data_IF_898775791903
#
_entry.id   IF_898775791903
#
_cell.length_a   1.000
_cell.length_b   1.000
_cell.length_c   1.000
_cell.angle_alpha   90.00
_cell.angle_beta   90.00
_cell.angle_gamma   90.00
#
_symmetry.space_group_name_H-M   'P 1'
#
loop_
_entity.id
_entity.type
_entity.pdbx_description
1 polymer ?
#
# COMPACT_ATOMS: atom_id res chain seq x y z
N UNK A 1 -0.12 3.99 -2.37
CA UNK A 1 -1.68 3.89 -2.56
C UNK A 1 -2.17 5.40 -3.62
N UNK A 2 -1.67 6.16 -3.40
CA UNK A 2 -1.97 7.71 -4.26
C UNK A 2 -1.51 7.32 -5.69
N UNK A 3 0.06 6.90 -6.00
CA UNK A 3 0.50 6.74 -7.59
C UNK A 3 -0.60 5.89 -7.94
N UNK A 4 -0.97 4.56 -7.36
CA UNK A 4 -1.65 3.74 -8.14
C UNK A 4 -2.93 4.55 -8.41
N UNK A 5 -3.85 5.41 -7.68
CA UNK A 5 -5.19 5.82 -7.57
C UNK A 5 -4.91 7.05 -9.07
N UNK A 6 -3.21 7.77 -9.01
CA UNK A 6 -3.19 8.35 -9.84
C UNK A 6 -2.92 7.98 -11.98
N UNK A 7 -2.46 6.78 -11.78
CA UNK A 7 -1.30 6.41 -12.72
C UNK A 7 -2.30 4.71 -13.50
N UNK A 8 -3.01 4.46 -12.61
CA UNK A 8 -3.96 3.18 -12.98
C UNK A 8 -5.85 2.73 -13.38
N UNK A 9 -5.69 2.80 -14.49
CA UNK A 9 -6.79 2.61 -14.81
C UNK A 9 -8.17 1.88 -13.44
N UNK A 10 -7.05 1.13 -12.94
CA UNK A 10 -7.83 0.26 -11.98
C UNK A 10 -7.37 0.37 -10.75
N UNK A 11 -7.75 1.08 -9.99
CA UNK A 11 -7.55 1.24 -8.43
C UNK A 11 -8.58 1.05 -6.96
N UNK A 12 -8.37 1.23 -5.72
CA UNK A 12 -9.08 0.93 -4.86
C UNK A 12 -9.76 1.93 -3.86
N UNK A 13 -10.59 1.67 -3.25
CA UNK A 13 -11.20 2.66 -2.40
C UNK A 13 -10.17 2.43 -1.03
N UNK A 14 -10.19 3.28 -0.13
CA UNK A 14 -9.22 4.00 1.08
C UNK A 14 -9.98 2.53 1.95
N UNK A 15 -10.82 2.49 2.18
CA UNK A 15 -11.37 1.63 3.34
C UNK A 15 -10.66 -0.09 2.47
N UNK A 16 -10.42 0.11 1.46
CA UNK A 16 -10.15 -1.17 0.85
C UNK A 16 -8.42 -1.12 1.06
N UNK A 17 -7.59 -0.37 0.67
CA UNK A 17 -6.30 0.10 0.96
C UNK A 17 -5.75 -0.14 2.12
N UNK A 18 -7.01 0.54 3.32
CA UNK A 18 -6.92 0.20 4.75
C UNK A 18 -6.87 -0.75 5.64
N UNK A 19 -7.76 -1.96 4.89
CA UNK A 19 -8.13 -3.85 5.35
C UNK A 19 -6.86 -4.41 5.04
N UNK A 20 -5.67 -3.67 4.01
CA UNK A 20 -5.00 -4.44 3.28
C UNK A 20 -3.44 -4.24 4.60
N UNK A 21 -3.67 -3.15 4.62
CA UNK A 21 -2.74 -1.52 5.33
C UNK A 21 -2.69 -2.54 6.93
N UNK A 22 -3.66 -2.59 7.37
CA UNK A 22 -4.22 -2.97 8.97
C UNK A 22 -4.54 -1.71 9.55
N UNK A 23 -4.82 -0.60 8.91
CA UNK A 23 -4.81 0.59 9.72
C UNK A 23 -6.38 1.19 9.61
N UNK A 24 -6.98 1.98 10.56
CA UNK A 24 -8.06 2.51 10.63
C UNK A 24 -7.94 3.78 9.22
N UNK A 25 -9.55 3.33 8.89
CA UNK A 25 -9.71 4.36 7.90
C UNK A 25 -10.01 5.84 7.48
N UNK A 26 -10.09 6.28 9.27
CA UNK A 26 -9.84 8.16 9.34
C UNK A 26 -8.31 8.18 9.61
N UNK A 27 -7.44 7.22 9.78
CA UNK A 27 -5.90 7.84 9.62
C UNK A 27 -5.53 7.44 8.22
N UNK A 28 -5.67 6.44 7.65
CA UNK A 28 -5.72 6.52 6.13
C UNK A 28 -5.82 7.72 5.09
N UNK A 29 -7.19 8.29 5.48
CA UNK A 29 -7.53 9.06 5.06
C UNK A 29 -6.60 10.17 5.26
N UNK A 30 -6.28 10.91 6.18
CA UNK A 30 -5.55 12.03 7.03
C UNK A 30 -4.18 11.98 6.20
N UNK A 31 -3.58 10.60 6.56
CA UNK A 31 -2.32 10.25 5.79
C UNK A 31 -2.18 10.31 4.43
N UNK A 32 -3.39 10.59 3.91
CA UNK A 32 -3.71 10.72 2.08
C UNK A 32 -3.65 12.63 1.86
N UNK A 33 -4.74 12.99 2.39
CA UNK A 33 -4.63 14.33 2.45
C UNK A 33 -2.96 15.36 2.63
N UNK A 34 -2.58 14.78 3.73
CA UNK A 34 -0.87 15.33 4.23
C UNK A 34 -0.26 15.21 3.32
N UNK A 35 0.28 13.74 2.46
CA UNK A 35 0.52 13.20 1.35
C UNK A 35 0.05 14.55 0.39
N UNK A 36 -0.86 14.83 -0.05
CA UNK A 36 -0.78 15.71 -0.89
C UNK A 36 -0.48 16.96 -0.89
N UNK A 37 -0.56 17.51 0.39
CA UNK A 37 -0.58 19.18 0.92
C UNK A 37 1.59 19.21 0.61
N UNK A 38 2.21 18.02 1.34
CA UNK A 38 3.86 18.30 0.93
C UNK A 38 4.10 17.92 0.12
N UNK A 39 3.35 17.64 -1.37
CA UNK A 39 3.63 17.54 -2.27
C UNK A 39 2.97 18.45 -3.10
N UNK A 40 2.16 19.82 -2.80
CA UNK A 40 1.83 20.87 -2.94
C UNK A 40 0.65 20.30 -4.60
N UNK A 41 0.06 18.78 -4.23
CA UNK A 41 -0.61 18.40 -5.37
C UNK A 41 -0.29 17.86 -6.98
N UNK A 42 1.13 18.56 -6.83
CA UNK A 42 2.23 17.88 -7.81
C UNK A 42 2.77 16.43 -7.47
N UNK A 43 1.67 15.62 -8.31
CA UNK A 43 2.05 14.23 -8.26
C UNK A 43 1.80 13.62 -10.01
N UNK A 44 2.36 14.54 -11.03
CA UNK A 44 3.29 14.05 -12.15
C UNK A 44 4.34 14.48 -12.28
N UNK A 45 4.87 12.59 -12.52
CA UNK A 45 6.37 11.86 -12.97
C UNK A 45 6.06 12.13 -14.13
N UNK A 46 7.11 12.67 -14.60
CA UNK A 46 7.56 12.19 -16.45
C UNK A 46 8.55 10.93 -16.55
N UNK A 47 8.46 10.45 -17.55
CA UNK A 47 9.09 9.39 -17.78
C UNK A 47 10.61 9.55 -17.53
N UNK A 48 11.33 10.77 -18.07
CA UNK A 48 12.41 11.28 -17.97
C UNK A 48 13.07 11.43 -16.40
N UNK A 49 12.33 11.87 -15.63
CA UNK A 49 12.31 11.76 -14.23
C UNK A 49 12.87 10.82 -13.57
N UNK A 50 11.65 9.31 -13.57
CA UNK A 50 11.70 8.48 -13.31
C UNK A 50 12.58 7.68 -13.47
N UNK A 51 13.30 7.92 -14.91
CA UNK A 51 14.49 7.12 -15.40
C UNK A 51 15.76 7.86 -14.56
N UNK A 52 15.92 8.82 -14.20
CA UNK A 52 16.85 10.38 -13.70
C UNK A 52 16.91 9.22 -12.22
N UNK A 53 16.09 9.52 -11.43
CA UNK A 53 15.90 8.62 -10.20
C UNK A 53 16.24 7.24 -10.04
N UNK A 54 15.71 6.45 -11.15
CA UNK A 54 16.00 5.01 -11.31
C UNK A 54 17.89 5.09 -11.09
N UNK A 55 18.76 5.65 -12.12
CA UNK A 55 20.02 5.89 -12.06
C UNK A 55 20.66 6.42 -10.89
N UNK A 56 19.99 7.80 -10.67
CA UNK A 56 20.79 7.70 -9.21
C UNK A 56 20.52 6.49 -8.08
N UNK A 57 19.36 6.00 -8.12
CA UNK A 57 19.31 4.74 -7.32
C UNK A 57 20.84 3.81 -7.62
N UNK A 58 20.60 3.71 -8.58
CA UNK A 58 21.84 2.43 -8.95
C UNK A 58 23.00 2.62 -8.45
N UNK A 59 23.62 4.02 -8.78
CA UNK A 59 24.99 4.94 -8.70
C UNK A 59 24.93 4.60 -6.75
N UNK A 60 24.01 5.04 -5.82
CA UNK A 60 24.21 5.13 -5.01
C UNK A 60 24.45 3.67 -4.60
N UNK A 61 23.47 2.49 -4.79
CA UNK A 61 23.70 0.94 -4.54
C UNK A 61 25.24 0.74 -4.65
N UNK A 62 25.65 1.27 -6.05
CA UNK A 62 27.25 0.42 -6.20
C UNK A 62 28.08 0.88 -5.65
N UNK A 63 28.01 2.11 -4.68
CA UNK A 63 28.91 3.11 -4.14
C UNK A 63 29.19 2.63 -2.64
N UNK A 64 28.14 2.36 -2.01
CA UNK A 64 27.51 1.54 -1.04
C UNK A 64 28.54 0.12 -0.55
N UNK A 65 28.35 -0.62 -1.87
CA UNK A 65 29.23 -1.96 -1.85
C UNK A 65 30.61 -1.40 -1.63
N UNK A 66 31.24 -0.87 -1.95
CA UNK A 66 32.76 -0.98 -2.25
C UNK A 66 33.18 -0.13 -0.65
N UNK A 67 32.18 1.40 0.01
CA UNK A 67 32.65 2.01 1.49
C UNK A 67 32.61 0.27 2.48
N UNK A 68 31.88 -0.43 2.19
CA UNK A 68 31.43 -1.46 3.39
C UNK A 68 32.98 -2.53 3.25
N UNK A 69 33.75 -2.58 2.51
CA UNK A 69 35.31 -3.15 2.79
C UNK A 69 36.42 -2.59 3.32
N UNK A 70 35.96 -1.32 3.90
CA UNK A 70 37.40 -0.44 4.85
C UNK A 70 36.43 0.15 6.24
N UNK A 71 35.88 -0.98 6.81
CA UNK A 71 35.81 -0.67 8.26
C UNK A 71 37.00 -1.96 9.32
N UNK A 72 37.58 -1.30 9.69
CA UNK A 72 38.42 -2.18 10.71
C UNK A 72 37.26 -3.06 12.04
N UNK A 73 37.79 -3.90 12.39
CA UNK A 73 36.95 -4.92 13.29
C UNK A 73 37.69 -4.17 14.35
N UNK A 74 36.42 -3.64 15.31
CA UNK A 74 36.01 -2.96 16.83
C UNK A 74 34.56 -2.04 16.19
N UNK A 75 33.49 -2.96 17.51
CA UNK A 75 32.34 -1.64 17.25
C UNK A 75 31.19 -2.10 16.49
N UNK A 76 30.13 -2.56 17.62
CA UNK A 76 28.65 -2.78 17.17
C UNK A 76 28.27 -3.01 16.23
N UNK A 77 27.90 -3.67 15.40
CA UNK A 77 26.95 -4.06 14.30
C UNK A 77 25.50 -2.65 14.68
N UNK A 78 25.70 -2.10 14.23
CA UNK A 78 24.75 -1.01 13.59
C UNK A 78 24.33 -1.11 12.20
N UNK A 79 23.27 -1.99 11.64
CA UNK A 79 22.81 -2.01 10.62
C UNK A 79 22.02 -1.03 9.96
N UNK A 80 22.53 0.09 8.78
CA UNK A 80 21.63 0.98 8.44
C UNK A 80 20.61 0.01 8.14
N UNK A 81 19.10 0.52 8.43
CA UNK A 81 17.75 -0.18 7.74
C UNK A 81 17.56 -0.29 5.86
N UNK A 82 17.91 -1.39 5.25
CA UNK A 82 18.26 -1.92 4.12
C UNK A 82 18.63 -3.27 3.48
N UNK A 83 19.24 -3.82 4.66
CA UNK A 83 19.86 -5.28 3.76
C UNK A 83 19.31 -6.52 4.51
N UNK A 84 17.97 -6.70 3.38
CA UNK A 84 17.36 -8.36 3.36
C UNK A 84 18.44 -8.94 3.48
N UNK A 85 19.10 -9.60 4.31
CA UNK A 85 20.22 -10.57 3.88
C UNK A 85 19.48 -11.51 2.99
N UNK A 86 19.67 -11.91 1.96
CA UNK A 86 19.15 -13.11 1.38
C UNK A 86 20.25 -14.27 1.72
N UNK A 87 19.91 -15.17 2.59
CA UNK A 87 20.79 -16.90 2.61
C UNK A 87 20.26 -16.98 1.17
N UNK A 88 21.37 -17.35 0.49
CA UNK A 88 21.44 -18.19 -0.28
C UNK A 88 21.88 -19.40 0.28
N UNK A 89 21.50 -20.37 1.36
CA UNK A 89 21.02 -21.77 1.33
C UNK A 89 20.61 -22.28 0.22
N UNK A 90 21.05 -23.10 -0.54
CA UNK A 90 20.88 -24.04 -1.76
C UNK A 90 20.52 -25.38 -0.55
N UNK A 91 19.10 -25.06 -0.28
CA UNK A 91 18.74 -26.13 0.50
C UNK A 91 17.25 -26.94 -0.82
N UNK A 92 18.04 -28.08 -1.31
CA UNK A 92 17.06 -28.45 -2.03
C UNK A 92 15.75 -29.32 -1.35
N UNK A 93 14.93 -28.06 -1.02
CA UNK A 93 13.26 -28.22 -0.68
C UNK A 93 12.82 -28.02 -2.05
N UNK A 94 11.72 -28.52 -2.48
CA UNK A 94 10.22 -28.37 -3.09
C UNK A 94 9.67 -27.05 -2.40
N UNK A 95 9.38 -25.87 -2.61
CA UNK A 95 8.79 -24.81 -1.76
C UNK A 95 7.60 -25.11 -2.94
N UNK A 96 6.67 -25.88 -2.66
CA UNK A 96 5.47 -25.28 -3.96
C UNK A 96 5.15 -24.35 -2.99
N UNK A 97 4.86 -23.46 -3.86
CA UNK A 97 3.96 -21.70 -3.58
C UNK A 97 2.27 -22.13 -4.15
N UNK A 98 1.78 -22.93 -3.47
CA UNK A 98 0.41 -23.55 -4.22
C UNK A 98 -0.24 -22.25 -3.80
N UNK A 99 -0.83 -21.44 -4.83
CA UNK A 99 -1.52 -20.84 -5.28
C UNK A 99 -3.15 -21.24 -5.28
N UNK A 100 -3.40 -21.39 -3.46
CA UNK A 100 -5.35 -21.73 -3.55
C UNK A 100 -6.15 -21.05 -3.94
N UNK A 101 -6.38 -21.47 -4.98
CA UNK A 101 -7.59 -20.63 -5.91
C UNK A 101 -8.59 -20.50 -4.99
N UNK A 102 -9.04 -19.47 -4.83
CA UNK A 102 -10.24 -19.08 -3.80
C UNK A 102 -11.72 -19.45 -4.30
N UNK A 103 -12.17 -20.24 -3.54
CA UNK A 103 -13.82 -21.35 -3.76
C UNK A 103 -14.17 -20.15 -4.06
N UNK A 104 -15.17 -19.97 -5.37
CA UNK A 104 -16.18 -18.92 -5.65
C UNK A 104 -17.56 -19.17 -4.38
N UNK A 105 -17.30 -18.78 -3.47
CA UNK A 105 -18.95 -18.11 -2.53
C UNK A 105 -19.28 -17.19 -3.25
N UNK A 106 -20.78 -18.35 -3.82
CA UNK A 106 -21.91 -17.42 -4.28
C UNK A 106 -22.65 -16.62 -3.10
N UNK A 107 -22.14 -15.50 -2.70
CA UNK A 107 -22.71 -15.03 -1.29
C UNK A 107 -24.42 -14.53 -1.88
N UNK A 108 -25.15 -15.60 -1.63
CA UNK A 108 -26.86 -14.85 -1.78
C UNK A 108 -27.04 -13.99 -1.39
N UNK A 109 -27.60 -13.01 -1.82
CA UNK A 109 -28.37 -11.75 -1.53
C UNK A 109 -28.79 -11.96 -0.24
N UNK A 110 -28.73 -11.77 0.99
CA UNK A 110 -29.48 -11.52 1.91
C UNK A 110 -30.58 -10.12 1.49
N UNK A 111 -31.80 -10.32 1.90
CA UNK A 111 -32.93 -9.31 1.66
C UNK A 111 -32.58 -8.69 2.81
N UNK A 112 -33.10 -7.13 2.03
CA UNK A 112 -33.23 -5.59 3.12
C UNK A 112 -34.60 -6.54 3.95
N UNK A 113 -34.61 -6.68 4.96
CA UNK A 113 -35.71 -6.10 6.09
C UNK A 113 -35.65 -4.67 6.41
N UNK A 114 -37.05 -4.16 6.01
CA UNK A 114 -37.24 -3.12 6.52
C UNK A 114 -37.50 -3.23 7.95
N UNK A 115 -37.20 -2.70 9.05
CA UNK A 115 -37.80 -2.81 9.82
C UNK A 115 -37.39 -1.31 10.97
N UNK A 116 -37.85 -0.42 10.88
CA UNK A 116 -38.11 0.33 11.65
C UNK A 116 -37.60 1.85 12.52
N UNK A 117 -37.46 2.81 11.66
CA UNK A 117 -37.65 4.02 12.88
C UNK A 117 -38.77 5.25 12.50
N UNK A 118 -40.26 4.79 13.36
CA UNK A 118 -40.75 6.03 13.68
C UNK A 118 -41.61 7.27 13.20
N UNK A 119 -42.60 7.11 12.56
CA UNK A 119 -43.53 8.28 12.27
C UNK A 119 -43.50 9.78 12.19
N UNK A 120 -43.53 10.16 11.21
CA UNK A 120 -43.65 11.43 11.00
C UNK A 120 -45.14 12.05 10.70
N UNK A 121 -45.65 12.70 11.76
CA UNK A 121 -47.03 12.98 11.15
C UNK A 121 -46.97 14.16 10.21
N UNK A 122 -47.71 14.10 9.25
CA UNK A 122 -47.79 15.02 7.97
C UNK A 122 -49.34 15.72 8.20
N UNK A 123 -49.83 16.23 9.10
CA UNK A 123 -50.91 17.02 9.07
C UNK A 123 -51.29 17.68 7.66
N UNK A 124 -52.56 17.44 6.61
CA UNK A 124 -53.10 17.81 5.28
C UNK A 124 -53.46 17.69 4.54
N UNK A 125 -54.74 17.07 4.32
CA UNK A 125 -55.85 17.67 3.21
C UNK A 125 -57.00 17.05 3.18
N UNK A 126 -58.02 17.28 3.97
CA UNK A 126 -59.50 17.09 3.32
C UNK A 126 -59.54 18.27 2.21
N UNK A 127 -60.64 17.52 1.32
CA UNK A 127 -61.41 18.64 0.04
C UNK A 127 -60.61 19.35 -0.13
#
# INVERSE_FOLDING_TARGET
MISSKLYSDVFFTNTRYAKVGGLPVAELNALELEFLYLNDYDLFVTMDELQEYGDKLLVHWHHQSVESVQVNQNEGIVKPFGRLSVNSESSSGEHHWAYKKPSFVSKRRASEDEGGLRTISAVGSEC
#
